data_IF_692357786566
#
_entry.id   IF_692357786566
#
_cell.length_a   1.000
_cell.length_b   1.000
_cell.length_c   1.000
_cell.angle_alpha   90.00
_cell.angle_beta   90.00
_cell.angle_gamma   90.00
#
_symmetry.space_group_name_H-M   'P 1'
#
loop_
_entity.id
_entity.type
_entity.pdbx_description
1 polymer ?
#
# COMPACT_ATOMS: atom_id res chain seq x y z
N UNK A 1 42.52 -46.83 17.14
CA UNK A 1 41.49 -47.52 16.65
C UNK A 1 40.09 -46.63 17.36
N UNK A 2 39.92 -46.49 18.41
CA UNK A 2 39.04 -45.51 18.96
C UNK A 2 39.03 -44.28 18.86
N UNK A 3 40.39 -43.81 18.73
CA UNK A 3 40.24 -41.78 18.09
C UNK A 3 39.98 -41.82 16.58
N UNK A 4 40.17 -42.71 15.74
CA UNK A 4 39.49 -42.18 14.52
C UNK A 4 38.20 -42.42 14.19
N UNK A 5 37.22 -42.99 15.43
CA UNK A 5 35.59 -42.95 15.25
C UNK A 5 35.45 -41.94 15.59
N UNK A 6 35.61 -41.00 16.71
CA UNK A 6 35.56 -40.11 17.46
C UNK A 6 35.61 -39.22 16.23
N UNK A 7 36.69 -38.76 15.38
CA UNK A 7 36.84 -37.91 14.81
C UNK A 7 35.50 -37.84 13.53
N UNK A 8 35.44 -38.87 13.12
CA UNK A 8 34.13 -39.34 12.30
C UNK A 8 33.02 -38.47 12.57
N UNK A 9 32.59 -38.83 14.16
CA UNK A 9 31.37 -38.10 14.17
C UNK A 9 31.28 -37.17 14.31
N UNK A 10 32.66 -36.48 14.88
CA UNK A 10 32.41 -34.77 15.71
C UNK A 10 32.33 -33.90 14.28
N UNK A 11 32.59 -34.69 12.81
CA UNK A 11 32.86 -34.07 11.58
C UNK A 11 31.48 -34.08 10.93
N UNK A 12 30.45 -35.10 11.30
CA UNK A 12 29.39 -35.55 10.77
C UNK A 12 28.26 -34.86 11.48
N UNK A 13 28.65 -34.74 13.29
CA UNK A 13 27.25 -33.69 13.56
C UNK A 13 27.49 -32.02 13.83
N UNK A 14 28.88 -31.49 13.13
CA UNK A 14 29.07 -29.91 13.09
C UNK A 14 28.26 -29.98 11.22
N UNK A 15 28.11 -30.68 10.24
CA UNK A 15 27.94 -30.65 9.45
C UNK A 15 26.61 -30.26 9.23
N UNK A 16 25.59 -31.18 10.04
CA UNK A 16 24.23 -31.26 10.05
C UNK A 16 24.08 -30.54 11.28
N UNK A 17 24.39 -29.72 12.03
CA UNK A 17 24.34 -28.16 13.11
C UNK A 17 24.13 -26.86 12.02
N UNK A 18 25.62 -27.28 10.82
CA UNK A 18 25.31 -26.19 10.17
C UNK A 18 24.25 -25.72 9.27
N UNK A 19 23.74 -27.61 8.90
CA UNK A 19 22.50 -27.35 7.76
C UNK A 19 21.39 -27.39 8.19
N UNK A 20 20.61 -27.57 9.76
CA UNK A 20 19.78 -26.81 10.73
C UNK A 20 19.88 -25.42 10.78
N UNK A 21 21.03 -25.12 10.89
CA UNK A 21 21.26 -23.35 11.62
C UNK A 21 20.85 -22.55 10.57
N UNK A 22 21.22 -23.09 9.18
CA UNK A 22 21.10 -22.29 8.03
C UNK A 22 19.94 -22.18 7.90
N UNK A 23 19.08 -23.54 7.67
CA UNK A 23 17.51 -23.52 7.40
C UNK A 23 16.74 -22.65 8.56
N UNK A 24 17.11 -22.96 9.51
CA UNK A 24 15.99 -22.08 10.95
C UNK A 24 16.60 -20.49 10.69
N UNK A 25 17.78 -20.18 10.73
CA UNK A 25 18.31 -19.21 10.70
C UNK A 25 17.37 -18.43 9.46
N UNK A 26 16.89 -18.61 7.93
CA UNK A 26 16.68 -18.10 7.05
C UNK A 26 15.29 -18.12 6.96
N UNK A 27 14.05 -18.74 8.24
CA UNK A 27 13.37 -18.73 8.30
C UNK A 27 13.00 -17.50 9.00
N UNK A 28 13.40 -17.63 10.08
CA UNK A 28 13.52 -16.69 11.13
C UNK A 28 13.16 -15.32 10.38
N UNK A 29 14.31 -14.98 9.56
CA UNK A 29 14.46 -13.26 8.86
C UNK A 29 13.41 -13.10 8.00
N UNK A 30 12.92 -13.95 7.40
CA UNK A 30 12.33 -13.93 6.24
C UNK A 30 10.43 -13.86 6.96
N UNK A 31 10.05 -14.19 8.38
CA UNK A 31 9.32 -14.08 8.99
C UNK A 31 8.79 -13.24 9.58
N UNK A 32 10.48 -12.08 10.00
CA UNK A 32 10.50 -10.69 10.93
C UNK A 32 10.01 -10.14 9.44
N UNK A 33 10.04 -10.17 8.01
CA UNK A 33 9.97 -9.38 7.45
C UNK A 33 8.80 -9.01 6.88
N UNK A 34 8.01 -10.26 6.79
CA UNK A 34 6.75 -10.57 6.52
C UNK A 34 5.78 -9.72 7.26
N UNK A 35 6.08 -9.71 8.79
CA UNK A 35 5.69 -9.30 9.95
C UNK A 35 5.45 -7.91 10.10
N UNK A 36 6.61 -7.53 9.99
CA UNK A 36 6.69 -5.55 9.10
C UNK A 36 5.88 -5.42 8.22
N UNK A 37 5.85 -6.17 7.41
CA UNK A 37 4.96 -5.49 6.10
C UNK A 37 3.51 -5.66 6.43
N UNK A 38 2.93 -6.78 7.31
CA UNK A 38 1.84 -6.46 7.32
C UNK A 38 1.46 -5.22 8.26
N UNK A 39 2.47 -5.52 9.92
CA UNK A 39 2.61 -4.45 10.70
C UNK A 39 2.20 -2.91 9.91
N UNK A 40 3.26 -2.14 9.07
CA UNK A 40 2.93 -1.14 7.92
C UNK A 40 1.68 -1.09 7.34
N UNK A 41 1.68 -2.17 6.78
CA UNK A 41 0.31 -2.10 5.98
C UNK A 41 -1.12 -1.91 6.80
N UNK A 42 -1.45 -2.81 8.10
CA UNK A 42 -2.14 -2.37 9.31
C UNK A 42 -2.23 -1.05 9.94
N UNK A 43 -1.05 -0.91 10.15
CA UNK A 43 -1.05 0.33 10.12
C UNK A 43 -1.61 1.78 9.34
N UNK A 44 -1.11 1.47 8.75
CA UNK A 44 -1.99 2.24 7.52
C UNK A 44 -3.13 2.35 7.11
N UNK A 45 -3.82 1.03 7.06
CA UNK A 45 -5.23 0.96 7.17
C UNK A 45 -5.80 1.29 8.66
N UNK A 46 -5.32 1.26 9.45
CA UNK A 46 -6.31 1.93 10.71
C UNK A 46 -6.02 3.40 10.80
N UNK A 47 -5.00 3.45 10.34
CA UNK A 47 -4.88 5.73 10.06
C UNK A 47 -5.90 5.85 8.62
N UNK A 48 -6.05 5.45 7.91
CA UNK A 48 -7.13 5.50 6.93
C UNK A 48 -8.70 5.13 7.85
N UNK A 49 -8.64 4.31 8.13
CA UNK A 49 -10.33 4.12 8.73
C UNK A 49 -10.70 4.44 10.14
N UNK A 50 -9.55 3.68 10.91
CA UNK A 50 -10.27 3.91 12.23
C UNK A 50 -9.86 4.96 13.13
N UNK A 51 -9.93 5.84 12.78
CA UNK A 51 -9.97 7.28 13.45
C UNK A 51 -11.58 8.21 13.32
N UNK A 52 -12.12 7.55 12.37
CA UNK A 52 -13.30 8.63 11.71
C UNK A 52 -12.52 9.87 11.43
N UNK A 53 -11.80 10.35 11.29
CA UNK A 53 -10.63 11.65 10.93
C UNK A 53 -10.82 12.01 9.71
N UNK A 54 -10.50 10.72 8.84
CA UNK A 54 -11.00 11.79 7.49
C UNK A 54 -12.22 11.02 6.77
N UNK A 55 -13.10 10.75 7.55
CA UNK A 55 -14.93 10.49 7.60
C UNK A 55 -15.66 11.47 7.13
N UNK A 56 -14.78 12.93 7.45
CA UNK A 56 -15.67 14.08 6.06
C UNK A 56 -15.38 14.39 4.86
N UNK A 57 -14.00 14.13 4.94
CA UNK A 57 -13.09 13.77 3.33
C UNK A 57 -13.75 12.66 2.78
N UNK A 58 -14.08 11.20 3.06
CA UNK A 58 -15.07 10.44 2.87
C UNK A 58 -16.14 10.65 1.85
N UNK A 59 -17.18 11.25 2.91
CA UNK A 59 -18.25 11.92 2.65
C UNK A 59 -18.48 13.26 1.33
N UNK A 60 -17.38 14.26 1.70
CA UNK A 60 -17.10 14.77 0.65
C UNK A 60 -17.20 14.37 -0.82
N UNK A 61 -15.74 13.54 -0.90
CA UNK A 61 -15.19 13.03 -1.84
C UNK A 61 -17.03 12.49 -2.72
N UNK A 62 -17.61 11.28 -1.85
CA UNK A 62 -18.68 10.31 -2.41
C UNK A 62 -19.37 11.55 -3.22
N UNK A 63 -20.24 12.36 -2.19
CA UNK A 63 -21.06 13.57 -2.80
C UNK A 63 -20.37 13.91 -4.41
N UNK A 64 -18.95 14.49 -4.06
CA UNK A 64 -18.45 14.55 -6.03
C UNK A 64 -18.76 13.65 -6.80
N UNK A 65 -18.29 12.38 -6.38
CA UNK A 65 -18.48 11.02 -7.12
C UNK A 65 -19.91 10.96 -7.84
N UNK A 66 -20.97 11.32 -6.74
CA UNK A 66 -22.11 11.01 -7.38
C UNK A 66 -22.65 12.05 -8.11
N UNK A 67 -22.04 13.46 -7.53
CA UNK A 67 -22.98 14.78 -8.46
C UNK A 67 -22.26 14.49 -9.80
N UNK A 68 -20.72 14.72 -10.51
CA UNK A 68 -20.27 14.09 -11.85
C UNK A 68 -20.66 12.95 -12.31
N UNK A 69 -20.99 11.85 -11.79
CA UNK A 69 -22.30 10.62 -12.40
C UNK A 69 -23.30 11.47 -12.45
N UNK A 70 -23.92 12.24 -11.88
CA UNK A 70 -25.52 12.49 -12.41
C UNK A 70 -25.45 13.97 -13.50
N UNK A 71 -24.39 14.70 -13.34
CA UNK A 71 -24.88 16.19 -13.35
C UNK A 71 -23.61 16.79 -15.30
N UNK A 72 -24.67 16.58 -15.60
CA UNK A 72 -24.94 18.04 -16.65
C UNK A 72 -24.78 19.28 -15.91
N UNK A 73 -24.65 19.66 -14.62
CA UNK A 73 -24.62 20.73 -13.53
C UNK A 73 -23.45 20.99 -12.99
N UNK A 74 -22.35 21.43 -13.23
CA UNK A 74 -21.36 21.85 -12.52
C UNK A 74 -21.98 22.62 -11.48
N UNK A 75 -22.49 22.22 -10.40
CA UNK A 75 -22.33 22.69 -9.14
C UNK A 75 -21.20 22.24 -8.17
N UNK A 76 -20.53 23.17 -8.22
CA UNK A 76 -19.32 22.54 -7.89
C UNK A 76 -19.37 22.88 -6.24
N UNK A 77 -19.84 21.51 -5.40
CA UNK A 77 -19.78 21.39 -4.02
C UNK A 77 -18.17 21.59 -3.58
N UNK A 78 -18.48 23.15 -2.59
CA UNK A 78 -16.81 23.49 -2.39
C UNK A 78 -16.46 22.90 -1.20
N UNK A 79 -15.47 21.84 -1.31
CA UNK A 79 -14.67 21.08 0.05
C UNK A 79 -14.18 21.88 0.84
N UNK A 80 -14.38 23.42 0.58
CA UNK A 80 -13.73 24.67 1.17
C UNK A 80 -14.45 25.02 2.48
N UNK A 81 -15.09 24.54 2.77
CA UNK A 81 -16.71 25.09 3.88
C UNK A 81 -16.94 24.16 4.94
N UNK A 82 -16.71 22.74 4.47
CA UNK A 82 -17.02 21.66 5.41
C UNK A 82 -15.80 20.85 5.97
N UNK A 83 -14.66 21.13 5.25
CA UNK A 83 -13.70 20.07 5.74
C UNK A 83 -12.50 20.89 5.55
N UNK A 84 -12.09 21.12 7.01
CA UNK A 84 -10.75 22.09 7.21
C UNK A 84 -9.49 21.60 6.94
N UNK A 85 -9.20 23.18 6.10
CA UNK A 85 -7.63 22.76 5.51
C UNK A 85 -6.68 21.92 5.98
N UNK A 86 -6.50 21.92 7.60
CA UNK A 86 -5.41 20.94 8.14
C UNK A 86 -5.80 19.52 8.03
N UNK A 87 -6.91 19.17 8.02
CA UNK A 87 -7.08 17.57 7.81
C UNK A 87 -7.24 17.24 6.21
N UNK A 88 -7.58 18.19 4.84
CA UNK A 88 -7.28 18.04 3.79
C UNK A 88 -5.81 17.66 3.69
N UNK A 89 -4.77 18.83 4.36
CA UNK A 89 -3.71 18.58 3.54
C UNK A 89 -2.88 17.06 4.86
N UNK A 90 -3.26 17.16 6.12
CA UNK A 90 -3.06 15.63 6.87
C UNK A 90 -3.61 14.23 5.72
N UNK A 91 -4.66 14.46 4.50
CA UNK A 91 -5.21 13.48 4.08
C UNK A 91 -4.40 13.20 2.94
N UNK A 92 -3.50 14.26 2.57
CA UNK A 92 -2.74 14.39 1.07
C UNK A 92 -1.36 13.42 2.04
N UNK A 93 -0.60 14.37 3.01
CA UNK A 93 0.40 13.77 3.53
C UNK A 93 0.03 12.16 3.96
N UNK A 94 -0.98 11.67 4.38
CA UNK A 94 -0.99 10.21 4.25
C UNK A 94 -1.20 9.43 2.98
N UNK A 95 -2.00 10.02 2.26
CA UNK A 95 -1.53 9.77 0.50
C UNK A 95 -0.07 9.09 0.10
N UNK A 96 1.02 10.43 0.39
CA UNK A 96 1.97 10.47 0.05
C UNK A 96 2.83 9.42 0.94
N UNK A 97 2.33 9.11 2.39
CA UNK A 97 2.72 8.34 3.21
C UNK A 97 2.76 6.81 2.00
N UNK A 98 1.50 6.35 1.67
CA UNK A 98 1.39 5.19 1.10
C UNK A 98 1.90 5.26 -0.31
N UNK A 99 2.26 6.23 -0.95
CA UNK A 99 3.07 6.29 -2.12
C UNK A 99 4.72 6.08 -2.08
N UNK A 100 4.90 6.51 -0.56
CA UNK A 100 6.14 6.52 -0.41
C UNK A 100 6.50 4.38 -0.44
N UNK A 101 5.38 4.49 0.85
CA UNK A 101 5.71 2.65 1.39
C UNK A 101 4.91 1.64 -0.78
N UNK A 102 4.67 2.22 -1.21
CA UNK A 102 4.42 1.66 -2.60
C UNK A 102 6.07 1.74 -2.96
N UNK A 103 6.76 2.99 -3.16
CA UNK A 103 7.90 2.96 -4.12
C UNK A 103 8.94 1.92 -3.39
N UNK A 104 8.52 1.83 -2.18
CA UNK A 104 9.60 0.93 -1.48
C UNK A 104 9.59 -0.70 -1.74
N UNK A 105 8.57 -0.77 -2.21
CA UNK A 105 8.16 -1.97 -2.92
C UNK A 105 7.85 -3.12 -1.45
N UNK A 106 7.27 -2.36 -0.08
CA UNK A 106 6.89 -3.18 0.80
C UNK A 106 5.43 -3.80 0.76
N UNK A 107 4.52 -3.19 -0.03
CA UNK A 107 3.40 -3.54 -0.04
C UNK A 107 2.84 -3.39 -1.77
N UNK A 108 2.38 -4.00 -2.46
CA UNK A 108 1.88 -4.87 -3.66
C UNK A 108 0.84 -3.14 -4.00
N UNK A 109 0.94 -2.62 -5.31
CA UNK A 109 -0.23 -1.55 -6.14
C UNK A 109 -1.40 -2.29 -5.91
N UNK A 110 -1.42 -3.44 -6.23
CA UNK A 110 -2.94 -4.14 -6.58
C UNK A 110 -3.72 -4.22 -4.98
N UNK A 111 -3.00 -4.57 -3.75
CA UNK A 111 -3.28 -4.39 -2.32
C UNK A 111 -4.23 -3.11 -2.37
N UNK A 112 -2.97 -1.78 -2.72
CA UNK A 112 -3.14 -0.42 -2.49
C UNK A 112 -4.27 0.03 -2.88
N UNK A 113 -4.72 -0.42 -4.17
CA UNK A 113 -5.34 -0.36 -5.04
C UNK A 113 -6.95 -0.35 -4.58
N UNK A 114 -6.53 -1.98 -4.06
CA UNK A 114 -8.20 -2.08 -3.66
C UNK A 114 -8.77 -1.68 -2.41
N UNK A 115 -7.89 -1.06 -1.24
CA UNK A 115 -8.34 -0.37 -0.40
C UNK A 115 -8.27 1.34 0.40
N UNK A 116 -7.49 1.68 -1.10
CA UNK A 116 -7.02 3.24 -1.14
C UNK A 116 -7.51 3.94 -1.89
N UNK A 117 -7.27 3.27 -3.58
CA UNK A 117 -6.74 3.54 -5.18
C UNK A 117 -8.08 4.46 -5.00
N UNK A 118 -9.53 4.08 -4.91
CA UNK A 118 -10.68 4.86 -5.07
C UNK A 118 -10.91 6.40 -4.30
N UNK A 119 -10.70 6.81 -3.16
CA UNK A 119 -10.59 7.68 -2.38
C UNK A 119 -9.11 8.57 -2.70
N UNK A 120 -8.18 8.02 -3.31
CA UNK A 120 -6.90 8.41 -3.01
C UNK A 120 -7.00 9.04 -4.50
N UNK A 121 -7.82 8.26 -5.42
CA UNK A 121 -7.29 9.25 -7.14
C UNK A 121 -8.59 10.26 -7.22
N UNK A 122 -9.78 9.86 -6.44
CA UNK A 122 -10.81 11.26 -6.30
C UNK A 122 -9.51 12.48 -5.61
N UNK A 123 -8.94 12.03 -4.08
CA UNK A 123 -8.96 13.45 -3.60
C UNK A 123 -7.51 13.99 -4.09
N UNK A 124 -6.96 13.36 -5.33
CA UNK A 124 -5.65 14.21 -6.03
C UNK A 124 -6.40 14.70 -7.29
N UNK A 125 -7.46 14.41 -7.70
CA UNK A 125 -8.19 14.66 -8.88
C UNK A 125 -8.72 16.42 -8.43
N UNK A 126 -9.47 16.55 -7.00
CA UNK A 126 -10.45 17.42 -6.48
C UNK A 126 -9.26 18.30 -6.12
N UNK A 127 -9.50 19.51 -7.02
CA UNK A 127 -8.97 21.00 -6.51
C UNK A 127 -8.56 21.04 -5.35
N UNK A 128 -10.04 21.68 -4.76
CA UNK A 128 -10.08 21.96 -3.37
C UNK A 128 -9.48 21.51 -2.69
N UNK A 129 -8.90 19.38 -2.97
CA UNK A 129 -7.95 19.10 -1.55
C UNK A 129 -6.70 19.71 -1.54
N UNK A 130 -6.19 20.48 -2.54
CA UNK A 130 -4.79 21.19 -2.56
C UNK A 130 -4.99 23.26 -1.98
N UNK A 131 -3.68 23.50 -1.64
CA UNK A 131 -4.01 24.87 -0.70
C UNK A 131 -4.01 25.35 -2.39
N UNK A 132 -2.89 25.25 -3.17
CA UNK A 132 -3.21 26.07 -4.63
C UNK A 132 -3.19 25.08 -5.33
N UNK A 133 -4.14 24.94 -6.73
CA UNK A 133 -4.22 24.47 -7.86
C UNK A 133 -2.75 23.74 -8.52
N UNK A 134 -1.46 24.48 -8.56
CA UNK A 134 -0.70 24.79 -9.55
C UNK A 134 0.08 23.78 -8.48
N UNK A 135 -0.04 23.94 -6.83
CA UNK A 135 0.54 22.38 -6.47
C UNK A 135 0.94 21.29 -6.46
N UNK A 136 -0.20 20.73 -7.27
CA UNK A 136 -0.26 19.42 -7.48
C UNK A 136 0.51 19.21 -8.75
N UNK A 137 1.04 20.11 -9.62
CA UNK A 137 2.01 20.04 -10.04
C UNK A 137 3.58 20.20 -10.00
N UNK A 138 3.61 20.16 -8.43
CA UNK A 138 4.97 20.94 -7.71
C UNK A 138 5.83 19.53 -8.19
N UNK A 139 6.99 19.74 -7.80
CA UNK A 139 7.73 18.23 -7.66
C UNK A 139 7.84 17.52 -6.12
N UNK A 140 7.44 18.20 -5.71
CA UNK A 140 7.42 17.40 -4.25
C UNK A 140 6.53 16.52 -4.41
N UNK A 141 5.45 16.79 -4.99
CA UNK A 141 4.38 15.97 -5.38
C UNK A 141 4.33 14.85 -6.64
N UNK A 142 5.62 14.66 -7.25
CA UNK A 142 6.07 13.85 -8.28
C UNK A 142 5.76 12.35 -7.77
N UNK A 143 6.45 12.06 -6.72
CA UNK A 143 5.97 10.43 -6.02
C UNK A 143 4.52 10.36 -5.71
N UNK A 144 3.59 11.29 -5.31
CA UNK A 144 2.46 11.21 -5.45
C UNK A 144 1.55 10.74 -6.71
N UNK A 145 1.67 11.91 -7.81
CA UNK A 145 1.61 11.56 -9.05
C UNK A 145 1.42 10.31 -9.39
N UNK A 146 3.29 9.56 -9.72
CA UNK A 146 3.18 8.76 -10.17
C UNK A 146 2.80 7.60 -9.40
N UNK A 147 2.50 7.65 -8.64
CA UNK A 147 1.64 6.56 -7.46
C UNK A 147 0.03 6.23 -7.42
N UNK A 148 -0.41 7.48 -8.10
CA UNK A 148 -1.77 8.05 -8.69
C UNK A 148 -2.12 7.16 -10.12
N UNK A 149 -1.11 7.43 -10.40
CA UNK A 149 -0.88 6.90 -12.26
C UNK A 149 -0.87 5.44 -12.35
N UNK A 150 -0.03 4.99 -11.53
CA UNK A 150 -0.24 3.82 -11.50
C UNK A 150 -1.61 3.05 -11.08
N UNK A 151 -1.91 3.68 -9.94
CA UNK A 151 -3.39 3.15 -9.16
C UNK A 151 -4.31 3.11 -10.20
N UNK A 152 -4.40 4.51 -11.19
CA UNK A 152 -5.51 4.38 -12.31
C UNK A 152 -5.23 3.38 -13.60
N UNK A 153 -4.53 2.92 -13.57
CA UNK A 153 -4.34 1.79 -14.83
C UNK A 153 -4.30 0.41 -14.04
N UNK A 154 -4.25 0.10 -12.72
CA UNK A 154 -5.03 -0.92 -11.73
C UNK A 154 -6.62 -1.09 -11.96
N UNK A 155 -7.05 0.16 -11.67
CA UNK A 155 -8.53 0.68 -11.84
C UNK A 155 -8.69 -0.01 -13.10
N UNK A 156 -8.29 0.55 -14.02
CA UNK A 156 -8.79 -0.12 -15.27
C UNK A 156 -8.64 -1.44 -15.39
N UNK A 157 -7.74 -2.16 -14.92
CA UNK A 157 -7.15 -3.42 -15.23
C UNK A 157 -8.08 -4.50 -14.24
N UNK A 158 -8.95 -3.64 -13.45
CA UNK A 158 -9.87 -4.58 -12.31
C UNK A 158 -11.50 -3.85 -13.05
N UNK A 159 -11.51 -3.18 -13.30
CA UNK A 159 -12.82 -2.63 -14.33
C UNK A 159 -12.75 -3.93 -15.61
N UNK A 160 -11.77 -4.39 -16.53
CA UNK A 160 -11.71 -5.37 -17.07
C UNK A 160 -11.80 -6.58 -17.08
N UNK A 161 -11.13 -6.68 -15.98
CA UNK A 161 -11.38 -8.20 -15.25
C UNK A 161 -11.10 -8.68 -13.95
N UNK A 162 -12.62 -8.25 -13.60
CA UNK A 162 -12.45 -8.31 -11.73
C UNK A 162 -12.02 -9.39 -11.09
N UNK A 163 -12.53 -10.70 -11.57
CA UNK A 163 -12.05 -11.97 -11.05
C UNK A 163 -10.55 -11.85 -11.30
N UNK A 164 -10.12 -12.03 -12.38
CA UNK A 164 -8.41 -12.20 -12.29
C UNK A 164 -8.08 -11.19 -11.62
N UNK A 165 -8.47 -9.51 -11.52
CA UNK A 165 -7.50 -8.88 -10.55
C UNK A 165 -8.08 -9.32 -8.79
N UNK A 166 -8.97 -10.01 -8.28
CA UNK A 166 -9.47 -9.90 -7.37
C UNK A 166 -8.26 -11.21 -7.11
N UNK A 167 -8.07 -12.49 -7.88
CA UNK A 167 -7.65 -13.99 -7.92
C UNK A 167 -6.31 -13.36 -7.49
N UNK A 168 -5.26 -12.01 -8.82
CA UNK A 168 -4.05 -11.17 -8.24
C UNK A 168 -4.24 -10.43 -7.09
N UNK A 169 -5.22 -10.68 -6.74
CA UNK A 169 -5.10 -9.54 -5.17
C UNK A 169 -4.40 -10.85 -3.71
N UNK A 170 -5.40 -11.63 -4.32
CA UNK A 170 -5.13 -13.30 -3.06
C UNK A 170 -4.32 -14.17 -3.39
N UNK A 171 -3.43 -14.32 -4.74
CA UNK A 171 -2.36 -14.83 -4.72
C UNK A 171 -1.10 -14.29 -4.60
N UNK A 172 -1.22 -12.95 -5.25
CA UNK A 172 -0.01 -12.00 -5.17
C UNK A 172 0.06 -11.14 -4.04
N UNK A 173 -1.24 -10.90 -2.96
CA UNK A 173 -1.45 -10.52 -1.71
C UNK A 173 -1.07 -10.98 -0.50
N UNK A 174 -1.21 -12.41 -0.45
CA UNK A 174 -0.96 -13.20 0.65
C UNK A 174 0.47 -14.03 0.09
N UNK A 175 0.35 -14.52 -0.80
CA UNK A 175 1.06 -16.03 -0.89
C UNK A 175 2.82 -15.27 -1.94
N UNK A 176 2.51 -14.48 -3.14
CA UNK A 176 3.40 -13.78 -3.38
C UNK A 176 4.28 -12.48 -1.84
N UNK A 177 2.95 -12.23 -1.46
CA UNK A 177 3.44 -11.15 -0.03
C UNK A 177 4.44 -11.92 0.78
N UNK A 178 4.51 -13.49 1.30
CA UNK A 178 5.16 -13.89 1.68
C UNK A 178 6.25 -14.72 1.18
N UNK A 179 6.70 -14.57 -0.08
CA UNK A 179 7.61 -15.45 -0.73
C UNK A 179 8.33 -14.64 -1.84
N UNK A 180 8.42 -14.06 -2.53
CA UNK A 180 8.86 -13.58 -3.61
C UNK A 180 9.77 -12.31 -3.65
N UNK A 181 11.80 -12.28 -3.20
CA UNK A 181 12.02 -11.67 -2.94
C UNK A 181 12.97 -10.81 -3.51
N UNK A 182 12.95 -11.38 -5.04
CA UNK A 182 13.07 -10.87 -6.30
C UNK A 182 12.43 -10.49 -7.44
N UNK A 183 11.98 -9.48 -7.47
CA UNK A 183 11.35 -8.04 -8.74
C UNK A 183 11.66 -7.19 -8.57
#
# INVERSE_FOLDING_TARGET
MWETVTSIYASVSAVLAFILGSVVGFGSFQIGRADRRFAVYDELRRSFDEAGMYSQIFKALDLIDDEDVNANNKGKLKLSDDVNVNTRHAFLALLERIALIWRSRLVNIRVLNYNFGHYAILAYDTDEMWPHKDDRSHPYYASLKDFIDQLRQEKKKLHANPQEYIRGVRMGGLREFFWNPFH
#
